data_IF_309315947375
#
_entry.id   IF_309315947375
#
_cell.length_a   1.000
_cell.length_b   1.000
_cell.length_c   1.000
_cell.angle_alpha   90.00
_cell.angle_beta   90.00
_cell.angle_gamma   90.00
#
_symmetry.space_group_name_H-M   'P 1'
#
loop_
_entity.id
_entity.type
_entity.pdbx_description
1 polymer ?
#
# COMPACT_ATOMS: atom_id res chain seq x y z
N UNK A 1 7.09 -13.64 -3.39
CA UNK A 1 6.46 -13.26 -2.41
C UNK A 1 5.61 -12.21 -2.84
N UNK A 2 4.66 -11.83 -2.07
CA UNK A 2 3.62 -11.02 -2.01
C UNK A 2 4.18 -9.78 -1.34
N UNK A 3 3.51 -8.85 -1.75
CA UNK A 3 3.91 -7.38 -0.78
C UNK A 3 3.19 -7.51 0.14
N UNK A 4 3.10 -6.48 1.24
CA UNK A 4 1.85 -6.70 2.15
C UNK A 4 0.93 -5.69 1.87
N UNK A 5 0.08 -6.25 2.20
CA UNK A 5 -1.16 -4.89 2.20
C UNK A 5 -1.54 -4.07 2.90
N UNK A 6 -0.98 -3.00 3.06
CA UNK A 6 -1.32 -1.82 3.37
C UNK A 6 -2.58 -0.81 2.98
N UNK A 7 -2.91 -0.69 3.82
CA UNK A 7 -4.07 0.16 3.52
C UNK A 7 -4.26 1.23 2.64
N UNK A 8 -5.12 1.21 1.60
CA UNK A 8 -5.08 1.40 0.32
C UNK A 8 -6.57 1.98 0.11
N UNK A 9 -7.27 2.83 -0.84
CA UNK A 9 -8.73 3.12 -0.88
C UNK A 9 -9.20 2.07 -1.84
N UNK A 10 -9.75 1.49 -1.33
CA UNK A 10 -10.70 -0.02 -2.64
C UNK A 10 -11.77 0.94 -2.73
N UNK A 11 -11.31 1.87 -4.05
CA UNK A 11 -12.93 1.86 -4.55
C UNK A 11 -13.04 1.61 -5.96
N UNK A 12 -14.34 1.29 -6.43
CA UNK A 12 -14.58 1.09 -7.74
C UNK A 12 -14.17 2.34 -8.59
N UNK A 13 -13.12 2.46 -9.49
CA UNK A 13 -13.24 2.77 -10.43
C UNK A 13 -13.68 2.66 -11.41
N UNK A 14 -14.47 3.52 -11.84
CA UNK A 14 -15.10 3.58 -12.91
C UNK A 14 -14.47 3.89 -14.01
N UNK A 15 -13.19 4.74 -14.09
CA UNK A 15 -13.01 5.21 -15.23
C UNK A 15 -12.16 4.42 -16.36
N UNK A 16 -11.99 3.89 -17.26
CA UNK A 16 -11.61 3.65 -18.06
C UNK A 16 -10.61 3.89 -18.99
N UNK A 17 -10.19 4.89 -18.69
CA UNK A 17 -9.63 5.49 -19.77
C UNK A 17 -8.54 4.93 -19.36
N UNK A 18 -7.84 3.97 -19.11
CA UNK A 18 -6.40 3.69 -19.40
C UNK A 18 -5.52 3.51 -20.36
N UNK A 19 -4.76 4.54 -20.89
CA UNK A 19 -4.74 3.91 -21.64
C UNK A 19 -3.90 3.72 -21.95
N UNK A 20 -3.34 2.69 -21.58
CA UNK A 20 -1.82 2.48 -21.53
C UNK A 20 -0.55 3.57 -21.46
N UNK A 21 -0.58 4.25 -21.56
CA UNK A 21 -0.07 5.43 -21.20
C UNK A 21 0.86 5.36 -20.29
N UNK A 22 1.78 4.85 -20.02
CA UNK A 22 2.04 4.59 -19.23
C UNK A 22 3.11 5.86 -18.33
N UNK A 23 2.97 7.06 -18.24
CA UNK A 23 3.70 7.57 -17.94
C UNK A 23 3.66 8.02 -16.99
N UNK A 24 3.59 8.28 -15.71
CA UNK A 24 3.09 8.04 -15.47
C UNK A 24 3.76 9.17 -14.21
N UNK A 25 3.44 8.98 -13.20
CA UNK A 25 4.27 9.25 -11.92
C UNK A 25 5.11 8.88 -11.45
N UNK A 26 6.06 9.49 -11.74
CA UNK A 26 7.22 8.78 -10.70
C UNK A 26 7.67 9.68 -9.49
N UNK A 27 8.24 9.17 -8.71
CA UNK A 27 8.43 9.75 -7.58
C UNK A 27 10.44 9.36 -8.00
N UNK A 28 11.59 10.32 -8.04
CA UNK A 28 12.31 10.29 -7.68
C UNK A 28 12.94 9.25 -6.76
N UNK A 29 13.92 7.94 -6.85
CA UNK A 29 14.10 7.24 -6.09
C UNK A 29 13.02 5.92 -5.36
N UNK A 30 11.77 6.13 -5.81
CA UNK A 30 10.84 5.25 -5.59
C UNK A 30 9.91 5.15 -6.90
N UNK A 31 10.39 3.46 -7.21
CA UNK A 31 10.42 2.99 -8.80
C UNK A 31 8.20 2.60 -8.32
N UNK A 32 7.76 3.21 -9.39
CA UNK A 32 6.72 2.70 -9.05
C UNK A 32 5.69 2.23 -10.45
N UNK A 33 4.96 1.23 -10.31
CA UNK A 33 4.65 0.40 -11.10
C UNK A 33 2.88 0.10 -11.24
N UNK A 34 2.37 0.33 -12.79
CA UNK A 34 1.36 -0.27 -12.44
C UNK A 34 0.88 -1.30 -12.89
N UNK A 35 -0.43 -1.60 -12.52
CA UNK A 35 -0.33 -3.73 -12.31
C UNK A 35 -2.19 -3.64 -12.16
N UNK A 36 -2.33 -4.55 -12.35
CA UNK A 36 -3.58 -4.99 -11.71
C UNK A 36 -3.65 -5.26 -10.40
N UNK A 37 -4.42 -4.87 -9.30
CA UNK A 37 -4.38 -5.09 -8.32
C UNK A 37 -5.66 -6.10 -7.72
N UNK A 38 -5.87 -6.60 -7.40
CA UNK A 38 -7.50 -7.24 -6.74
C UNK A 38 -7.94 -6.75 -5.79
N UNK A 39 -9.73 -6.53 -5.66
CA UNK A 39 -10.17 -6.38 -4.53
C UNK A 39 -10.53 -4.98 -4.86
N UNK A 40 -10.77 -4.27 -5.67
CA UNK A 40 -10.62 -2.92 -5.64
C UNK A 40 -9.36 -2.08 -4.99
N UNK A 41 -8.13 -2.74 -4.77
CA UNK A 41 -6.61 -2.32 -4.19
C UNK A 41 -6.42 -1.42 -5.25
N UNK A 42 -6.03 0.09 -4.79
CA UNK A 42 -5.88 0.99 -5.52
C UNK A 42 -4.36 1.28 -5.42
N UNK A 43 -3.49 0.94 -4.16
CA UNK A 43 -2.51 0.83 -4.68
C UNK A 43 -1.36 0.18 -3.28
N UNK A 44 -0.41 -0.43 -4.25
CA UNK A 44 0.76 -1.33 -2.24
C UNK A 44 1.93 -1.08 -2.50
N UNK A 45 2.74 -0.67 -1.13
CA UNK A 45 3.89 0.11 -0.61
C UNK A 45 4.46 -1.25 -0.51
N UNK A 46 5.76 -2.13 -0.98
CA UNK A 46 6.34 -2.66 -0.97
C UNK A 46 7.66 -2.43 -0.05
N UNK A 47 8.48 -3.36 0.46
CA UNK A 47 9.73 -3.29 1.36
C UNK A 47 10.74 -2.97 0.89
N UNK A 48 10.58 -3.22 -0.91
CA UNK A 48 11.64 -2.92 -1.50
C UNK A 48 11.72 -1.35 -1.83
N UNK A 49 11.38 -0.52 -1.47
CA UNK A 49 10.68 0.60 -1.60
C UNK A 49 9.89 1.36 -3.29
N UNK A 50 9.06 -0.08 -3.90
CA UNK A 50 8.60 0.54 -4.74
C UNK A 50 7.18 0.61 -4.39
N UNK A 51 6.51 0.77 -5.79
CA UNK A 51 4.86 1.06 -5.27
C UNK A 51 4.30 0.60 -6.07
N UNK A 52 2.98 -0.27 -6.04
CA UNK A 52 2.73 -0.63 -7.19
C UNK A 52 1.20 -0.04 -7.28
N UNK A 53 0.64 0.52 -8.32
CA UNK A 53 -0.42 1.42 -8.53
C UNK A 53 -1.52 0.52 -9.46
N UNK A 54 -2.78 0.92 -9.17
CA UNK A 54 -4.31 -0.23 -9.91
C UNK A 54 -3.72 0.02 -11.46
N UNK A 55 -4.07 -0.54 -12.33
CA UNK A 55 -4.07 -0.09 -13.78
C UNK A 55 -5.28 0.81 -14.38
N UNK A 56 -6.56 0.29 -12.99
CA UNK A 56 -7.66 1.24 -13.51
C UNK A 56 -7.59 2.75 -13.14
N UNK A 57 -6.47 3.22 -12.61
CA UNK A 57 -6.42 4.54 -11.99
C UNK A 57 -5.65 5.59 -12.87
N UNK A 58 -6.52 6.18 -13.43
CA UNK A 58 -6.24 7.03 -15.06
C UNK A 58 -4.44 7.90 -14.47
N UNK A 59 -3.74 7.89 -15.52
CA UNK A 59 -2.85 8.95 -14.99
C UNK A 59 -2.95 10.18 -14.93
N UNK A 60 -2.48 11.07 -14.31
CA UNK A 60 -2.41 12.20 -13.72
C UNK A 60 -3.43 12.84 -12.87
N UNK A 61 -4.21 11.92 -12.31
CA UNK A 61 -5.70 12.60 -11.91
C UNK A 61 -5.35 12.48 -10.12
N UNK A 62 -6.37 13.17 -9.88
CA UNK A 62 -6.29 13.69 -8.72
C UNK A 62 -5.95 12.29 -7.50
N UNK A 63 -6.88 10.69 -8.11
CA UNK A 63 -6.61 10.23 -7.35
C UNK A 63 -5.62 9.20 -7.60
N UNK A 64 -4.66 9.40 -8.90
CA UNK A 64 -3.39 9.04 -8.39
C UNK A 64 -2.44 9.63 -7.85
N UNK A 65 -2.67 10.70 -7.57
CA UNK A 65 -1.75 11.81 -6.49
C UNK A 65 -1.84 11.14 -4.90
N UNK A 66 -3.38 11.08 -5.15
CA UNK A 66 -3.85 11.20 -3.54
C UNK A 66 -3.22 9.58 -3.09
N UNK A 67 -3.26 8.34 -3.92
CA UNK A 67 -3.02 7.10 -3.89
C UNK A 67 -1.02 6.98 -3.77
N UNK A 68 -0.85 7.78 -4.51
CA UNK A 68 0.93 7.61 -4.19
C UNK A 68 1.34 8.59 -2.89
N UNK A 69 0.62 9.69 -2.35
CA UNK A 69 0.93 10.31 -1.39
C UNK A 69 0.75 9.45 0.13
N UNK A 70 -0.42 8.26 -0.17
CA UNK A 70 -0.47 7.25 0.68
C UNK A 70 0.32 6.51 0.53
N UNK A 71 0.82 5.41 -0.28
CA UNK A 71 1.31 4.58 -0.45
C UNK A 71 3.06 5.30 -0.32
N UNK A 72 3.55 6.43 -0.17
CA UNK A 72 4.82 6.97 0.19
C UNK A 72 5.11 7.20 1.73
N UNK A 73 4.19 7.38 1.85
CA UNK A 73 4.13 7.39 3.69
C UNK A 73 4.35 5.98 4.01
N UNK A 74 3.97 4.80 3.64
CA UNK A 74 4.26 3.45 4.20
C UNK A 74 5.95 3.40 4.15
N UNK A 75 6.06 4.18 2.35
CA UNK A 75 7.59 3.70 2.18
C UNK A 75 8.65 4.25 2.87
N UNK A 76 8.61 5.77 3.21
CA UNK A 76 8.99 6.28 4.24
C UNK A 76 9.22 5.22 5.71
N UNK A 77 8.37 5.36 6.33
CA UNK A 77 7.77 4.71 7.73
C UNK A 77 8.94 3.24 7.90
N UNK A 78 9.03 2.59 6.43
CA UNK A 78 9.53 1.18 5.77
C UNK A 78 11.32 1.71 5.90
N UNK A 79 11.45 2.43 5.28
CA UNK A 79 12.93 3.03 4.99
C UNK A 79 13.40 3.50 6.32
N UNK A 80 12.27 4.23 7.16
CA UNK A 80 13.12 4.68 8.56
C UNK A 80 12.98 3.69 9.37
N UNK A 81 12.66 2.06 9.38
CA UNK A 81 12.56 1.31 10.49
C UNK A 81 11.55 1.55 11.46
N UNK A 82 10.27 2.00 11.29
CA UNK A 82 9.31 2.05 12.00
C UNK A 82 8.47 0.84 11.32
N UNK A 83 8.66 0.90 10.25
CA UNK A 83 7.46 -0.24 10.03
C UNK A 83 8.18 -0.89 9.28
N UNK A 84 7.65 -2.42 9.66
CA UNK A 84 8.18 -3.81 9.03
C UNK A 84 7.37 -4.81 9.05
N UNK A 85 7.95 -5.35 7.89
CA UNK A 85 6.92 -6.92 7.83
C UNK A 85 7.52 -7.99 7.75
N UNK A 86 7.26 -9.05 7.56
CA UNK A 86 7.59 -10.65 7.30
C UNK A 86 6.26 -11.23 6.75
N UNK A 87 6.77 -12.66 6.58
CA UNK A 87 5.03 -13.57 6.07
C UNK A 87 3.99 -13.43 7.23
N UNK A 88 4.82 -13.55 8.54
CA UNK A 88 4.05 -14.18 9.70
C UNK A 88 4.19 -12.70 10.80
N UNK A 89 4.42 -12.21 10.58
CA UNK A 89 4.82 -10.91 11.53
C UNK A 89 4.89 -9.46 11.09
N UNK A 90 4.56 -8.27 11.45
CA UNK A 90 4.45 -6.82 11.12
C UNK A 90 4.92 -6.20 12.31
N UNK A 91 6.07 -5.31 12.39
CA UNK A 91 6.74 -4.66 13.59
C UNK A 91 6.46 -2.72 13.06
N UNK A 92 6.04 -2.33 14.28
CA UNK A 92 5.69 -1.26 14.24
C UNK A 92 6.46 -0.69 15.21
N UNK A 93 7.30 0.17 15.03
CA UNK A 93 8.15 0.98 16.28
C UNK A 93 8.24 0.29 17.03
N UNK A 94 9.29 -1.31 17.37
CA UNK A 94 9.81 -2.13 17.35
C UNK A 94 9.10 -3.16 18.55
N UNK A 95 7.85 -2.55 18.30
CA UNK A 95 6.78 -4.13 19.05
C UNK A 95 6.20 -4.55 17.32
N UNK A 96 6.02 -5.77 17.98
CA UNK A 96 5.95 -7.15 16.40
C UNK A 96 4.80 -7.61 17.14
N UNK A 97 3.59 -7.31 16.12
CA UNK A 97 2.28 -8.25 16.00
C UNK A 97 2.24 -9.86 14.80
N UNK A 98 1.69 -10.32 15.27
CA UNK A 98 1.80 -11.70 14.37
C UNK A 98 0.13 -11.05 13.39
N UNK A 99 1.11 -11.63 12.23
CA UNK A 99 0.23 -11.94 11.03
C UNK A 99 -0.03 -13.53 10.77
N UNK A 100 -1.42 -13.30 9.96
CA UNK A 100 -1.63 -14.71 9.85
C UNK A 100 -3.07 -14.35 8.56
N UNK A 101 -2.76 -14.77 7.41
CA UNK A 101 -3.94 -14.88 6.31
C UNK A 101 -4.54 -13.32 6.38
N UNK A 102 -4.32 -12.97 6.09
CA UNK A 102 -4.53 -11.50 5.88
C UNK A 102 -4.92 -10.79 7.21
N UNK A 103 -4.81 -10.97 8.18
CA UNK A 103 -5.19 -10.16 9.55
C UNK A 103 -3.67 -10.30 10.36
N UNK A 104 -4.03 -9.09 11.05
CA UNK A 104 -3.03 -8.93 12.28
C UNK A 104 -3.26 -9.07 13.75
N UNK A 105 -2.37 -9.71 14.47
CA UNK A 105 -3.04 -9.48 15.87
C UNK A 105 -2.65 -8.46 16.36
N UNK A 106 -3.67 -7.60 16.66
CA UNK A 106 -3.30 -6.39 17.25
C UNK A 106 -4.28 -6.14 18.87
N UNK A 107 -3.33 -6.19 20.04
CA UNK A 107 -3.56 -6.26 21.17
C UNK A 107 -4.66 -6.98 21.78
N UNK A 108 -4.38 -8.62 21.04
CA UNK A 108 -5.28 -9.91 20.83
C UNK A 108 -6.38 -9.89 20.28
N UNK A 109 -6.91 -8.94 19.10
CA UNK A 109 -7.28 -8.94 18.54
C UNK A 109 -7.13 -8.84 16.80
N UNK A 110 -7.89 -10.23 16.05
CA UNK A 110 -7.25 -10.33 14.60
C UNK A 110 -7.95 -9.22 13.68
N UNK A 111 -7.29 -7.94 13.07
CA UNK A 111 -7.71 -7.08 12.38
C UNK A 111 -7.54 -7.35 10.89
N UNK A 112 -8.22 -7.26 10.42
CA UNK A 112 -7.61 -7.07 8.54
C UNK A 112 -6.05 -6.23 8.34
N UNK A 113 -5.62 -6.72 7.57
CA UNK A 113 -4.57 -5.66 7.07
C UNK A 113 -5.04 -4.56 6.16
N UNK A 114 -4.50 -3.78 6.97
CA UNK A 114 -5.25 -2.52 5.95
C UNK A 114 -5.99 -1.15 6.77
N UNK A 115 -6.39 -2.02 8.14
CA UNK A 115 -7.30 -1.61 8.77
C UNK A 115 -6.57 -0.22 9.41
N UNK A 116 -7.95 0.89 9.28
CA UNK A 116 -7.10 2.32 10.34
C UNK A 116 -7.17 2.27 11.47
N UNK A 117 -7.32 1.11 12.08
CA UNK A 117 -7.00 0.61 13.70
C UNK A 117 -5.90 1.05 13.76
N UNK A 118 -5.12 0.49 12.72
CA UNK A 118 -3.47 0.28 13.28
C UNK A 118 -2.63 1.63 12.95
N UNK A 119 -1.67 2.34 13.69
CA UNK A 119 -1.03 3.09 14.11
C UNK A 119 -0.38 3.66 12.56
N UNK A 120 0.10 2.48 11.72
CA UNK A 120 0.96 2.56 10.49
C UNK A 120 -0.09 3.26 9.52
N UNK A 121 -1.88 3.14 9.91
CA UNK A 121 -2.55 3.10 8.67
C UNK A 121 -3.26 4.57 8.80
N UNK A 122 -2.69 5.10 10.24
CA UNK A 122 -3.32 6.58 10.40
C UNK A 122 -2.82 7.70 9.92
N UNK A 123 -3.21 8.13 8.52
CA UNK A 123 -2.39 9.21 8.05
C UNK A 123 -3.36 9.62 7.05
#
# INVERSE_FOLDING_TARGET
KMGFKLGSESREIKDSNRFGRKRDASIPGTPVFRKTLEGGILGEANDDGSIFLSDTIEPGSPLEQHTLVHEMKHIVDMKTGKLGYGDDYVKWEGQTFPRKEGKIKYYGKWIEEGSKEFPWEQH
#
